data_IF_898885385838
#
_entry.id   IF_898885385838
#
_cell.length_a   1.000
_cell.length_b   1.000
_cell.length_c   1.000
_cell.angle_alpha   90.00
_cell.angle_beta   90.00
_cell.angle_gamma   90.00
#
_symmetry.space_group_name_H-M   'P 1'
#
loop_
_entity.id
_entity.type
_entity.pdbx_description
1 polymer ?
#
# COMPACT_ATOMS: atom_id res chain seq x y z
N UNK A 1 32.47 -25.44 54.59
CA UNK A 1 32.51 -24.18 54.69
C UNK A 1 32.05 -23.90 53.64
N UNK A 2 31.21 -23.82 52.72
CA UNK A 2 30.83 -23.44 51.55
C UNK A 2 30.20 -21.83 51.91
N UNK A 3 30.87 -20.97 51.25
CA UNK A 3 30.55 -19.22 51.32
C UNK A 3 29.04 -19.41 49.83
N UNK A 4 27.97 -19.03 50.29
CA UNK A 4 27.18 -18.67 49.82
C UNK A 4 27.18 -17.19 48.91
N UNK A 5 27.11 -17.21 48.23
CA UNK A 5 26.89 -15.73 47.58
C UNK A 5 25.73 -15.03 47.74
N UNK A 6 25.68 -14.21 47.94
CA UNK A 6 23.95 -13.26 48.85
C UNK A 6 24.24 -12.39 46.82
N UNK A 7 23.11 -12.87 46.15
CA UNK A 7 22.50 -11.85 45.46
C UNK A 7 21.53 -10.83 45.73
N UNK A 8 21.73 -9.47 45.60
CA UNK A 8 21.26 -8.49 45.95
C UNK A 8 19.54 -8.21 45.43
N UNK A 9 18.85 -7.92 46.53
CA UNK A 9 17.51 -7.70 46.16
C UNK A 9 17.23 -6.65 45.58
N UNK A 10 17.57 -6.47 44.17
CA UNK A 10 17.57 -5.46 43.08
C UNK A 10 16.57 -5.73 41.99
N UNK A 11 16.61 -7.59 41.97
CA UNK A 11 16.07 -8.04 40.56
C UNK A 11 14.61 -8.28 41.15
N UNK A 12 13.83 -8.07 42.23
CA UNK A 12 12.24 -8.56 42.56
C UNK A 12 12.03 -7.18 42.44
N UNK A 13 12.08 -6.07 42.52
CA UNK A 13 11.26 -4.93 42.29
C UNK A 13 10.66 -4.45 41.05
N UNK A 14 11.43 -4.71 39.81
CA UNK A 14 11.34 -4.94 38.18
C UNK A 14 10.23 -5.68 37.82
N UNK A 15 10.00 -6.68 38.36
CA UNK A 15 9.14 -7.99 37.41
C UNK A 15 7.12 -7.66 38.44
N UNK A 16 7.32 -6.56 38.76
CA UNK A 16 5.60 -6.30 39.00
C UNK A 16 5.41 -4.89 38.52
N UNK A 17 6.49 -4.59 37.87
CA UNK A 17 5.52 -2.78 36.70
C UNK A 17 5.50 -3.76 35.66
N UNK A 18 5.48 -4.68 34.91
CA UNK A 18 4.90 -5.17 33.57
C UNK A 18 3.62 -5.96 33.66
N UNK A 19 2.58 -5.92 34.69
CA UNK A 19 1.51 -6.74 34.70
C UNK A 19 0.61 -5.70 35.11
N UNK A 20 0.33 -4.35 34.89
CA UNK A 20 -0.73 -3.31 34.96
C UNK A 20 -0.26 -2.25 33.79
N UNK A 21 -0.72 -2.45 32.21
CA UNK A 21 -1.33 -1.34 31.74
C UNK A 21 -1.93 -2.08 30.30
N UNK A 22 -2.49 -3.36 29.68
CA UNK A 22 -2.81 -3.80 28.99
C UNK A 22 -4.44 -3.58 29.33
N UNK A 23 -5.27 -2.93 29.83
CA UNK A 23 -6.89 -2.46 29.76
C UNK A 23 -6.62 -1.91 28.59
N UNK A 24 -7.44 -2.53 27.57
CA UNK A 24 -8.20 -2.46 25.94
C UNK A 24 -9.49 -1.71 27.06
N UNK A 25 -9.67 -0.31 26.74
CA UNK A 25 -11.13 0.41 26.59
C UNK A 25 -11.56 0.47 25.76
N UNK A 26 -12.40 -0.66 25.73
CA UNK A 26 -13.45 -0.58 24.15
C UNK A 26 -14.00 -1.84 24.01
N UNK A 27 -15.00 -2.42 25.14
CA UNK A 27 -16.24 -3.21 24.86
C UNK A 27 -16.72 -2.72 25.64
N UNK A 28 -18.11 -2.81 25.43
CA UNK A 28 -18.97 -2.72 26.85
C UNK A 28 -19.26 -1.07 27.13
N UNK A 29 -20.30 -0.45 26.17
CA UNK A 29 -21.45 0.24 25.97
C UNK A 29 -22.39 0.27 24.92
N UNK A 30 -22.98 -0.75 25.18
CA UNK A 30 -24.15 -0.71 24.37
C UNK A 30 -25.33 0.10 25.06
N UNK A 31 -25.78 0.91 24.55
CA UNK A 31 -27.31 1.90 25.57
C UNK A 31 -27.98 0.65 24.39
N UNK A 32 -29.02 -0.05 25.36
CA UNK A 32 -30.45 -0.43 25.54
C UNK A 32 -31.40 0.29 24.74
N UNK A 33 -32.10 0.41 23.45
CA UNK A 33 -33.00 0.96 23.17
C UNK A 33 -33.87 1.73 24.29
N UNK A 34 -35.09 2.68 24.23
CA UNK A 34 -35.64 3.58 24.53
C UNK A 34 -35.22 4.54 25.76
N UNK A 35 -34.86 5.37 25.36
CA UNK A 35 -35.06 6.17 25.96
C UNK A 35 -34.86 8.55 24.99
N UNK A 36 -35.85 8.26 24.57
CA UNK A 36 -36.02 9.56 23.94
C UNK A 36 -36.32 10.68 25.28
N UNK A 37 -35.72 11.46 25.66
CA UNK A 37 -36.05 12.39 26.30
C UNK A 37 -36.75 13.52 25.44
N UNK A 38 -38.11 13.59 26.57
CA UNK A 38 -38.72 14.37 26.00
C UNK A 38 -38.89 16.28 25.48
N UNK A 39 -37.42 16.47 25.64
CA UNK A 39 -36.77 17.52 24.88
C UNK A 39 -36.97 17.38 23.10
N UNK A 40 -36.64 16.57 22.72
CA UNK A 40 -36.63 15.93 21.53
C UNK A 40 -38.20 15.87 20.94
N UNK A 41 -38.84 16.55 21.70
CA UNK A 41 -40.31 16.91 20.38
C UNK A 41 -41.06 17.99 20.33
N UNK A 42 -40.21 19.49 21.06
CA UNK A 42 -40.51 20.69 20.89
C UNK A 42 -40.06 21.76 20.01
N UNK A 43 -39.19 20.90 19.24
CA UNK A 43 -38.55 21.68 18.05
C UNK A 43 -39.02 21.24 16.45
N UNK A 44 -40.50 20.67 16.24
CA UNK A 44 -40.74 20.27 15.05
C UNK A 44 -41.87 21.48 14.88
N UNK A 45 -41.14 22.88 14.58
CA UNK A 45 -42.08 23.71 13.94
C UNK A 45 -41.27 24.81 13.61
N UNK A 46 -40.71 24.82 12.39
CA UNK A 46 -39.97 26.15 11.65
C UNK A 46 -39.39 25.35 10.19
N UNK A 47 -40.27 25.47 9.52
CA UNK A 47 -40.15 25.01 7.63
C UNK A 47 -39.58 26.38 7.07
N UNK A 48 -38.75 26.47 6.67
CA UNK A 48 -38.04 26.63 5.56
C UNK A 48 -38.20 28.50 5.54
N UNK A 49 -36.45 29.00 5.86
CA UNK A 49 -35.78 30.53 4.98
C UNK A 49 -34.48 30.34 4.95
N UNK A 50 -33.75 30.01 3.84
CA UNK A 50 -32.00 30.07 3.74
C UNK A 50 -32.32 31.64 4.58
N UNK A 51 -31.72 32.22 5.02
CA UNK A 51 -30.86 32.93 5.78
C UNK A 51 -29.20 32.69 5.72
N UNK A 52 -28.46 33.95 5.13
CA UNK A 52 -27.03 33.74 5.29
C UNK A 52 -26.59 34.09 6.84
N UNK A 53 -27.78 34.47 8.06
CA UNK A 53 -27.66 34.71 9.32
C UNK A 53 -27.00 33.53 10.47
N UNK A 54 -27.39 32.51 9.86
CA UNK A 54 -27.19 31.25 10.83
C UNK A 54 -25.95 30.36 10.77
N UNK A 55 -24.96 30.93 10.48
CA UNK A 55 -23.49 30.52 10.41
C UNK A 55 -22.53 30.86 10.07
N UNK A 56 -21.29 31.15 11.36
CA UNK A 56 -20.06 31.90 11.11
C UNK A 56 -19.13 30.81 10.82
N UNK A 57 -17.71 32.35 10.12
CA UNK A 57 -16.54 31.08 10.18
C UNK A 57 -15.68 30.57 11.76
N UNK A 58 -15.04 29.84 11.72
CA UNK A 58 -14.26 30.03 12.91
C UNK A 58 -13.33 31.25 13.17
N UNK A 59 -13.09 31.68 14.39
CA UNK A 59 -11.89 32.82 14.27
C UNK A 59 -10.67 32.93 15.32
N UNK A 60 -9.37 33.02 15.49
CA UNK A 60 -8.66 32.44 16.16
C UNK A 60 -9.04 33.52 17.46
N UNK A 61 -9.09 32.64 18.28
CA UNK A 61 -10.07 33.09 19.66
C UNK A 61 -8.75 32.86 21.05
N UNK A 62 -8.72 33.72 22.67
CA UNK A 62 -7.61 33.71 22.72
C UNK A 62 -8.04 31.82 23.68
N UNK A 63 -8.78 31.07 23.99
CA UNK A 63 -8.92 29.63 23.96
C UNK A 63 -8.64 29.11 23.10
N UNK A 64 -8.74 29.31 21.68
CA UNK A 64 -7.83 28.45 21.12
C UNK A 64 -6.55 28.36 20.92
N UNK A 65 -5.84 29.56 21.12
CA UNK A 65 -4.93 29.65 21.11
C UNK A 65 -4.23 28.84 22.41
N UNK A 66 -5.00 28.96 23.69
CA UNK A 66 -4.46 28.20 24.57
C UNK A 66 -4.63 26.52 24.72
N UNK A 67 -5.58 26.12 24.02
CA UNK A 67 -5.67 24.79 23.52
C UNK A 67 -4.48 24.39 22.56
N UNK A 68 -4.47 25.29 21.59
CA UNK A 68 -3.32 24.41 20.76
C UNK A 68 -1.87 24.56 21.59
N UNK A 69 -1.59 25.78 21.95
CA UNK A 69 -0.52 25.79 23.34
C UNK A 69 -0.54 23.88 24.07
N UNK A 70 -1.34 23.86 24.46
CA UNK A 70 -1.73 22.55 25.52
C UNK A 70 -1.57 21.42 24.58
N UNK A 71 -2.38 21.15 23.57
CA UNK A 71 -2.19 20.23 22.39
C UNK A 71 -0.49 19.76 22.02
N UNK A 72 0.05 20.62 21.85
CA UNK A 72 1.37 21.29 21.55
C UNK A 72 2.44 20.30 22.82
N UNK A 73 2.15 21.10 24.01
CA UNK A 73 2.74 19.97 25.07
C UNK A 73 2.57 18.65 25.29
N UNK A 74 1.29 18.75 25.07
CA UNK A 74 0.81 17.39 25.17
C UNK A 74 1.78 15.81 24.21
N UNK A 75 1.33 16.93 23.01
CA UNK A 75 2.46 16.18 21.46
C UNK A 75 3.72 15.96 22.21
N UNK A 76 4.06 16.78 22.67
CA UNK A 76 5.81 16.05 23.30
C UNK A 76 6.01 15.80 24.16
N UNK A 77 4.76 15.72 25.18
CA UNK A 77 5.01 14.53 26.46
C UNK A 77 4.67 13.15 25.99
N UNK A 78 3.69 13.30 24.56
CA UNK A 78 3.85 11.44 23.92
C UNK A 78 5.02 11.20 23.34
N UNK A 79 5.65 12.05 22.70
CA UNK A 79 6.54 11.19 21.74
C UNK A 79 7.53 10.19 21.72
N UNK A 80 7.72 9.42 23.42
CA UNK A 80 8.18 8.56 23.77
C UNK A 80 7.72 7.18 23.57
N UNK A 81 6.20 6.47 22.96
CA UNK A 81 5.40 5.52 22.79
C UNK A 81 5.74 5.10 21.37
N UNK A 82 5.64 3.79 21.02
CA UNK A 82 5.67 3.59 19.90
C UNK A 82 4.63 3.32 18.21
N UNK A 83 5.21 4.21 17.50
CA UNK A 83 4.72 4.38 16.48
C UNK A 83 4.31 2.89 15.53
N UNK A 84 3.04 2.29 15.51
CA UNK A 84 2.63 1.36 14.84
C UNK A 84 3.23 1.62 13.37
N UNK A 85 3.78 0.69 12.97
CA UNK A 85 4.69 1.43 11.50
C UNK A 85 3.85 0.86 10.31
N UNK A 86 2.86 -0.16 10.67
CA UNK A 86 1.81 -0.54 9.60
C UNK A 86 1.01 0.22 8.94
N UNK A 87 0.43 1.04 9.69
CA UNK A 87 -0.38 2.28 9.31
C UNK A 87 0.48 3.31 8.59
N UNK A 88 1.16 3.54 8.20
CA UNK A 88 2.22 4.64 7.36
C UNK A 88 1.98 4.51 5.75
N UNK A 89 1.43 4.64 5.55
CA UNK A 89 1.24 5.39 3.64
C UNK A 89 2.85 6.39 3.68
N UNK A 90 4.03 5.79 3.28
CA UNK A 90 4.83 6.40 2.96
C UNK A 90 4.77 6.76 1.48
N UNK A 91 3.59 6.60 0.62
CA UNK A 91 2.94 7.61 -0.46
C UNK A 91 2.61 8.51 -0.31
N UNK A 92 1.91 8.86 0.67
CA UNK A 92 0.31 10.13 0.84
C UNK A 92 1.41 11.26 0.86
N UNK A 93 2.54 11.76 1.07
CA UNK A 93 2.95 13.34 0.92
C UNK A 93 2.71 13.43 -0.62
N UNK A 94 3.98 12.14 -1.10
CA UNK A 94 3.97 12.15 -2.62
C UNK A 94 3.26 12.46 -3.26
N UNK A 95 1.63 11.40 -3.13
CA UNK A 95 0.73 11.67 -3.54
C UNK A 95 -0.38 12.65 -3.72
N UNK A 96 -0.25 13.06 -2.18
CA UNK A 96 -1.07 14.60 -2.67
C UNK A 96 -0.37 15.13 -3.27
N UNK A 97 1.03 15.43 -3.25
CA UNK A 97 2.05 16.80 -4.17
C UNK A 97 1.51 16.41 -5.40
N UNK A 98 1.84 15.32 -5.99
CA UNK A 98 1.02 14.87 -6.98
C UNK A 98 -0.03 15.57 -7.79
N UNK A 99 -1.20 15.22 -7.31
CA UNK A 99 -2.55 15.92 -7.46
C UNK A 99 -2.66 17.56 -6.98
N UNK A 100 -1.56 18.23 -6.44
CA UNK A 100 -1.85 19.64 -6.07
C UNK A 100 -2.53 19.93 -7.60
N UNK A 101 -3.75 21.22 -7.72
CA UNK A 101 -4.04 21.81 -8.35
C UNK A 101 -4.95 20.82 -9.24
N UNK A 102 -5.35 19.39 -9.52
CA UNK A 102 -5.92 19.02 -10.34
C UNK A 102 -7.28 18.73 -9.46
N UNK A 103 -8.56 18.76 -10.42
CA UNK A 103 -9.81 18.40 -9.85
C UNK A 103 -9.75 17.24 -9.24
N UNK A 104 -10.47 16.81 -7.83
CA UNK A 104 -10.49 15.68 -7.09
C UNK A 104 -12.56 16.03 -7.31
N UNK A 105 -12.50 14.52 -6.75
CA UNK A 105 -14.22 14.43 -5.85
C UNK A 105 -13.92 14.07 -4.39
N UNK A 106 -14.75 14.52 -3.46
CA UNK A 106 -14.77 13.94 -2.52
C UNK A 106 -15.97 13.37 -2.35
N UNK A 107 -16.10 11.56 -1.62
CA UNK A 107 -16.52 10.81 -1.25
C UNK A 107 -16.88 10.09 -0.06
N UNK A 108 -17.69 9.95 0.24
CA UNK A 108 -18.55 9.19 2.17
C UNK A 108 -18.87 7.84 1.63
N UNK A 109 -18.66 6.74 2.50
CA UNK A 109 -19.01 5.45 2.30
C UNK A 109 -20.84 5.65 2.90
N UNK A 110 -20.48 6.53 4.02
CA UNK A 110 -21.86 6.28 5.22
C UNK A 110 -23.10 6.69 4.60
N UNK A 111 -23.04 7.84 3.63
CA UNK A 111 -24.37 8.37 3.16
C UNK A 111 -25.19 7.37 1.74
N UNK A 112 -24.57 6.14 1.30
CA UNK A 112 -25.47 5.88 0.39
C UNK A 112 -25.46 6.49 -0.77
N UNK A 113 -26.35 6.87 -1.48
CA UNK A 113 -26.80 7.67 -2.79
C UNK A 113 -26.70 8.98 -2.31
N UNK A 114 -26.65 9.64 -1.32
CA UNK A 114 -25.77 10.76 -1.63
C UNK A 114 -24.41 10.85 -0.62
N UNK A 115 -23.40 10.33 -1.69
CA UNK A 115 -22.57 10.02 -1.25
C UNK A 115 -21.20 11.11 -1.55
N UNK A 116 -22.08 12.03 -2.22
CA UNK A 116 -20.82 13.21 -2.55
C UNK A 116 -20.69 14.78 -2.02
N UNK A 117 -19.75 15.19 -1.50
CA UNK A 117 -19.60 16.03 -1.16
C UNK A 117 -19.70 17.70 -2.35
N UNK A 118 -20.66 18.74 -1.77
CA UNK A 118 -21.49 19.54 -2.79
C UNK A 118 -21.00 20.52 -2.04
N UNK A 119 -20.06 21.57 -3.03
CA UNK A 119 -20.14 22.93 -2.84
C UNK A 119 -21.46 23.61 -3.49
N UNK A 120 -22.24 24.22 -1.83
CA UNK A 120 -23.53 25.29 -2.31
C UNK A 120 -23.35 26.80 -2.46
N UNK A 121 -21.87 27.08 -2.24
CA UNK A 121 -21.79 28.38 -2.79
C UNK A 121 -21.41 29.00 -1.66
N UNK A 122 -20.76 30.31 -2.03
CA UNK A 122 -19.74 31.11 -0.96
C UNK A 122 -20.59 31.60 -0.03
N UNK A 123 -19.73 31.49 1.80
CA UNK A 123 -20.63 31.42 2.68
C UNK A 123 -21.58 30.44 3.08
N UNK A 124 -22.04 29.24 2.49
CA UNK A 124 -22.85 28.23 2.60
C UNK A 124 -21.80 26.74 3.26
N UNK A 125 -22.69 26.14 3.95
CA UNK A 125 -22.34 24.74 4.57
C UNK A 125 -22.17 23.98 3.38
N UNK A 126 -20.97 22.81 3.57
CA UNK A 126 -20.80 22.03 2.49
C UNK A 126 -21.78 21.11 2.99
N UNK A 127 -22.48 20.08 1.95
CA UNK A 127 -23.64 19.14 2.12
C UNK A 127 -22.94 18.02 1.58
N UNK A 128 -23.43 16.73 1.35
CA UNK A 128 -23.35 15.82 0.62
C UNK A 128 -24.88 14.94 -0.30
N UNK A 129 -24.52 15.00 -1.56
CA UNK A 129 -25.36 14.80 -2.70
C UNK A 129 -25.02 13.70 -3.44
N UNK A 130 -26.00 13.03 -4.31
CA UNK A 130 -25.69 12.51 -5.12
C UNK A 130 -24.80 12.37 -6.44
N UNK A 131 -24.92 13.59 -6.72
CA UNK A 131 -23.67 14.54 -7.32
C UNK A 131 -22.72 15.30 -6.89
N UNK A 132 -21.97 15.24 -6.64
CA UNK A 132 -20.64 16.16 -6.32
C UNK A 132 -20.17 17.40 -6.97
N UNK A 133 -19.59 18.15 -6.41
CA UNK A 133 -18.66 19.43 -6.58
C UNK A 133 -16.58 19.31 -7.12
N UNK A 134 -16.28 19.45 -8.37
CA UNK A 134 -15.27 19.29 -7.82
C UNK A 134 -13.75 20.10 -6.79
N UNK A 135 -13.58 19.71 -6.34
CA UNK A 135 -12.49 20.40 -5.60
C UNK A 135 -10.96 20.74 -5.64
N UNK A 136 -10.09 21.32 -5.22
CA UNK A 136 -8.68 20.87 -5.65
C UNK A 136 -7.72 21.22 -4.29
N UNK A 137 -6.91 20.45 -3.99
CA UNK A 137 -5.87 20.80 -3.01
C UNK A 137 -4.79 21.31 -3.67
N UNK A 138 -4.32 22.57 -2.19
CA UNK A 138 -3.59 23.61 -2.66
C UNK A 138 -2.63 23.21 -1.53
N UNK A 139 -0.95 23.08 -2.28
CA UNK A 139 0.16 22.92 -0.90
C UNK A 139 0.89 24.40 -1.02
N UNK A 140 0.82 24.81 -0.28
CA UNK A 140 1.38 25.94 0.23
C UNK A 140 2.68 26.30 1.13
N UNK A 141 3.96 26.70 0.55
CA UNK A 141 5.47 26.77 0.97
C UNK A 141 5.10 26.50 2.50
N UNK A 142 6.25 25.70 3.14
CA UNK A 142 6.42 25.21 4.40
C UNK A 142 6.51 26.20 5.55
N UNK A 143 6.70 27.29 5.04
CA UNK A 143 6.92 28.80 5.97
C UNK A 143 5.45 29.25 6.09
N UNK A 144 4.38 29.14 5.45
CA UNK A 144 3.17 29.28 6.31
C UNK A 144 2.27 29.18 7.02
N UNK A 145 2.98 27.32 7.91
CA UNK A 145 2.46 26.45 8.45
C UNK A 145 1.46 26.05 8.25
N UNK A 146 0.93 26.20 7.14
CA UNK A 146 -0.31 25.07 6.78
C UNK A 146 -0.01 23.90 5.84
N UNK A 147 -0.67 23.02 5.88
CA UNK A 147 0.06 21.73 5.13
C UNK A 147 -0.69 21.95 4.15
N UNK A 148 -2.20 22.02 4.17
CA UNK A 148 -2.97 21.63 2.55
C UNK A 148 -4.31 22.86 3.15
N UNK A 149 -4.77 23.27 1.93
CA UNK A 149 -5.67 24.11 1.71
C UNK A 149 -6.89 23.22 0.74
N UNK A 150 -8.02 23.44 0.82
CA UNK A 150 -9.42 22.59 0.04
C UNK A 150 -10.14 23.69 -0.93
N UNK A 151 -10.26 23.43 -1.64
CA UNK A 151 -10.69 25.00 -2.88
C UNK A 151 -11.78 24.53 -3.41
N UNK A 152 -12.62 24.54 -3.96
CA UNK A 152 -13.41 24.67 -5.43
C UNK A 152 -12.36 24.72 -6.76
N UNK A 153 -12.44 23.39 -7.38
CA UNK A 153 -11.88 23.31 -8.80
C UNK A 153 -11.70 24.74 -9.53
N UNK A 154 -13.24 25.38 -9.43
CA UNK A 154 -13.52 26.29 -10.39
C UNK A 154 -13.06 27.73 -9.61
N UNK A 155 -12.82 28.35 -8.13
CA UNK A 155 -12.90 28.91 -7.74
C UNK A 155 -11.44 28.96 -6.66
N UNK A 156 -10.39 29.60 -6.93
CA UNK A 156 -9.25 29.67 -5.61
C UNK A 156 -9.10 30.94 -4.94
N UNK A 157 -10.28 31.48 -4.66
CA UNK A 157 -10.45 32.57 -4.19
C UNK A 157 -11.21 32.12 -2.15
N UNK A 158 -11.91 30.97 -2.73
CA UNK A 158 -12.91 30.70 -1.67
C UNK A 158 -11.89 29.14 -1.16
N UNK A 159 -11.68 28.75 0.07
CA UNK A 159 -11.22 28.16 0.63
C UNK A 159 -12.53 27.46 1.30
N UNK A 160 -12.25 25.72 1.69
CA UNK A 160 -13.34 25.34 2.60
C UNK A 160 -12.48 25.72 3.85
N UNK A 161 -13.53 26.22 4.82
CA UNK A 161 -13.13 26.40 6.33
C UNK A 161 -14.02 25.79 7.38
N UNK A 162 -14.01 25.63 8.39
CA UNK A 162 -14.48 25.07 9.78
C UNK A 162 -15.63 26.53 9.88
N UNK A 163 -16.87 26.84 9.88
CA UNK A 163 -17.48 27.30 10.43
C UNK A 163 -18.49 26.17 11.70
N UNK A 164 -19.36 26.93 11.91
CA UNK A 164 -20.51 26.89 13.48
C UNK A 164 -21.83 27.22 13.01
N UNK A 165 -22.63 26.71 13.68
CA UNK A 165 -23.85 26.95 13.64
C UNK A 165 -24.18 28.06 14.90
N UNK A 166 -24.97 29.06 14.34
CA UNK A 166 -24.99 30.70 15.29
C UNK A 166 -25.72 30.20 16.59
N UNK A 167 -26.50 29.39 16.31
CA UNK A 167 -27.40 29.12 17.57
C UNK A 167 -27.17 27.47 17.91
N UNK A 168 -25.83 27.14 18.05
CA UNK A 168 -24.92 26.57 18.60
C UNK A 168 -23.60 26.12 18.34
N UNK A 169 -22.56 27.14 18.49
CA UNK A 169 -21.26 27.28 18.23
C UNK A 169 -20.81 25.62 18.40
N UNK A 170 -20.92 24.69 19.56
CA UNK A 170 -20.44 23.73 19.40
C UNK A 170 -20.56 22.51 18.23
N UNK A 171 -21.89 22.97 17.65
CA UNK A 171 -22.04 22.34 16.58
C UNK A 171 -21.25 23.25 14.85
N UNK A 172 -19.69 22.49 14.88
CA UNK A 172 -19.32 22.82 13.83
C UNK A 172 -18.91 22.06 12.34
N UNK A 173 -19.07 22.49 11.26
CA UNK A 173 -19.25 22.03 9.68
C UNK A 173 -18.14 22.81 8.67
N UNK A 174 -18.36 21.81 7.88
CA UNK A 174 -17.59 22.75 6.50
C UNK A 174 -18.14 23.41 5.88
N UNK A 175 -17.51 24.73 5.32
CA UNK A 175 -18.45 25.34 4.37
C UNK A 175 -17.55 26.31 3.75
N UNK A 176 -17.91 26.95 2.76
CA UNK A 176 -17.12 27.65 1.71
C UNK A 176 -16.90 28.98 2.58
N UNK A 177 -15.69 29.24 2.37
CA UNK A 177 -15.51 30.98 3.33
C UNK A 177 -16.65 32.09 2.25
N UNK A 178 -16.90 32.86 2.92
CA UNK A 178 -18.16 34.33 2.20
C UNK A 178 -16.94 34.87 2.02
N UNK A 179 -15.51 36.11 2.60
CA UNK A 179 -14.49 36.57 2.11
C UNK A 179 -13.72 36.41 1.50
N UNK A 180 -13.28 36.59 0.45
CA UNK A 180 -11.89 35.75 -0.28
C UNK A 180 -10.35 36.29 0.80
N UNK A 181 -11.06 38.08 0.58
CA UNK A 181 -9.58 38.44 1.46
C UNK A 181 -9.60 38.26 3.27
N UNK A 182 -10.01 37.62 3.94
CA UNK A 182 -9.68 37.10 5.23
C UNK A 182 -8.92 36.04 5.32
N UNK A 183 -8.22 36.13 6.57
CA UNK A 183 -7.68 35.11 7.21
C UNK A 183 -7.41 33.88 6.81
N UNK A 184 -6.45 33.18 6.69
CA UNK A 184 -6.71 31.43 6.22
C UNK A 184 -7.23 30.63 7.28
N UNK A 185 -6.78 31.26 9.03
CA UNK A 185 -7.84 30.42 9.93
C UNK A 185 -9.03 29.96 9.53
N UNK A 186 -8.93 28.35 9.91
CA UNK A 186 -9.96 27.87 9.76
C UNK A 186 -9.88 27.06 8.45
N UNK A 187 -8.82 27.69 7.44
CA UNK A 187 -8.72 26.75 6.26
C UNK A 187 -7.60 25.41 5.89
N UNK A 188 -6.80 25.26 7.10
CA UNK A 188 -5.80 24.75 7.38
C UNK A 188 -5.79 23.26 7.75
N UNK A 189 -6.06 22.39 6.32
CA UNK A 189 -6.46 20.85 6.76
C UNK A 189 -4.89 20.11 6.77
N UNK A 190 -5.15 18.55 7.54
CA UNK A 190 -4.01 17.87 7.78
C UNK A 190 -4.93 16.67 6.90
N UNK A 191 -4.57 15.22 6.37
CA UNK A 191 -4.97 14.25 5.43
C UNK A 191 -4.46 13.26 6.42
N UNK A 192 -5.39 12.22 6.64
CA UNK A 192 -4.90 10.96 7.93
C UNK A 192 -5.29 10.00 7.10
N UNK A 193 -4.29 9.02 7.23
CA UNK A 193 -4.83 7.86 6.06
C UNK A 193 -5.84 6.99 6.90
N UNK A 194 -6.44 6.38 6.20
CA UNK A 194 -7.40 5.15 6.84
C UNK A 194 -7.83 4.08 6.03
N UNK A 195 -7.18 3.72 5.93
CA UNK A 195 -7.19 2.15 4.85
C UNK A 195 -7.74 2.54 4.05
N UNK A 196 -7.54 3.02 2.78
CA UNK A 196 -8.28 3.14 1.61
C UNK A 196 -9.64 4.37 1.60
N UNK A 197 -9.13 4.93 2.58
CA UNK A 197 -9.70 6.63 2.37
C UNK A 197 -8.50 7.40 3.81
N UNK A 198 -9.25 8.86 3.43
CA UNK A 198 -8.58 9.88 4.14
C UNK A 198 -9.41 9.97 5.05
N UNK A 199 -9.12 10.52 6.64
CA UNK A 199 -9.82 11.54 7.41
C UNK A 199 -9.21 13.21 6.99
N UNK A 200 -10.09 13.78 6.67
CA UNK A 200 -9.75 14.94 7.00
C UNK A 200 -10.14 16.14 8.02
N UNK A 201 -8.63 16.52 8.95
CA UNK A 201 -8.68 17.21 9.95
C UNK A 201 -8.00 18.71 10.03
N UNK A 202 -8.95 19.44 10.58
CA UNK A 202 -8.64 20.65 10.93
C UNK A 202 -7.10 20.88 11.57
N UNK A 203 -6.45 21.83 11.29
CA UNK A 203 -5.15 22.63 12.38
C UNK A 203 -5.12 23.37 12.45
N UNK A 204 -6.62 23.87 12.86
CA UNK A 204 -7.15 25.40 13.50
C UNK A 204 -7.94 25.57 14.65
N UNK A 205 -8.94 24.07 14.40
CA UNK A 205 -10.11 24.16 14.76
C UNK A 205 -9.39 22.62 15.98
N UNK A 206 -9.25 23.45 17.60
CA UNK A 206 -9.60 22.49 18.83
C UNK A 206 -10.86 22.34 19.57
N UNK A 207 -10.77 21.10 20.05
CA UNK A 207 -12.05 20.83 21.10
C UNK A 207 -11.27 20.19 22.13
N UNK A 208 -11.86 20.57 23.88
CA UNK A 208 -11.94 19.55 24.74
C UNK A 208 -12.47 18.82 25.27
N UNK A 209 -12.65 17.30 25.09
CA UNK A 209 -13.53 16.65 25.75
C UNK A 209 -12.99 16.21 27.20
N UNK A 210 -13.93 15.39 28.18
CA UNK A 210 -14.33 15.20 29.62
C UNK A 210 -13.15 14.77 30.30
N UNK A 211 -12.16 14.47 29.50
CA UNK A 211 -10.71 14.39 30.37
C UNK A 211 -9.62 15.31 30.49
N UNK A 212 -10.66 16.68 29.93
CA UNK A 212 -9.72 17.82 30.47
C UNK A 212 -8.64 18.42 29.74
N UNK A 213 -7.68 18.73 30.81
CA UNK A 213 -6.59 19.37 29.94
C UNK A 213 -5.79 18.34 29.17
N UNK A 214 -5.68 16.86 29.38
CA UNK A 214 -5.43 15.51 28.56
C UNK A 214 -5.55 15.11 27.56
N UNK A 215 -7.65 15.59 27.24
CA UNK A 215 -8.10 15.27 26.16
C UNK A 215 -8.88 16.39 25.54
N UNK A 216 -7.19 17.09 25.07
CA UNK A 216 -7.45 17.73 23.59
C UNK A 216 -7.26 17.21 22.35
N UNK A 217 -8.20 17.58 21.02
CA UNK A 217 -8.41 17.19 20.10
C UNK A 217 -8.64 17.95 19.31
N UNK A 218 -7.91 17.27 17.92
CA UNK A 218 -8.05 18.21 16.67
C UNK A 218 -9.68 18.07 15.68
N UNK A 219 -10.51 19.02 15.30
CA UNK A 219 -11.54 18.78 14.53
C UNK A 219 -11.50 17.82 13.72
N UNK A 220 -12.29 16.56 13.28
CA UNK A 220 -12.14 16.10 12.29
C UNK A 220 -13.27 16.13 11.41
N UNK A 221 -13.70 16.12 9.88
CA UNK A 221 -14.63 16.33 9.30
C UNK A 221 -15.48 14.79 9.11
N UNK A 222 -16.78 14.45 9.76
CA UNK A 222 -17.68 13.65 9.22
C UNK A 222 -19.01 13.70 8.88
N UNK A 223 -19.79 12.91 8.39
CA UNK A 223 -20.66 12.86 7.81
C UNK A 223 -21.76 13.30 8.86
N UNK A 224 -22.86 14.33 8.75
CA UNK A 224 -23.64 14.34 9.94
C UNK A 224 -24.61 14.37 9.35
N UNK A 225 -26.27 14.31 10.05
CA UNK A 225 -27.30 14.19 10.30
C UNK A 225 -27.94 15.47 8.72
N UNK A 226 -29.00 14.01 8.52
CA UNK A 226 -30.05 15.10 6.69
C UNK A 226 -28.55 15.72 5.55
N UNK A 227 -27.38 14.86 5.29
CA UNK A 227 -26.61 14.73 4.46
C UNK A 227 -25.95 15.79 4.64
N UNK A 228 -25.86 16.51 5.82
CA UNK A 228 -24.97 17.92 6.15
C UNK A 228 -23.87 17.22 6.42
N UNK A 229 -22.61 18.30 6.62
CA UNK A 229 -21.21 17.96 7.49
C UNK A 229 -21.44 18.22 8.87
N UNK A 230 -20.44 17.64 9.17
CA UNK A 230 -20.42 18.06 11.29
C UNK A 230 -18.81 17.51 11.21
N UNK A 231 -18.17 18.30 12.58
CA UNK A 231 -17.24 17.73 12.82
C UNK A 231 -16.85 17.51 14.40
N UNK A 232 -15.79 15.94 14.51
CA UNK A 232 -15.84 16.04 15.70
C UNK A 232 -14.49 15.49 16.36
N UNK A 233 -14.14 14.61 17.17
CA UNK A 233 -12.93 13.94 17.86
C UNK A 233 -12.79 12.66 16.46
N UNK A 234 -11.66 12.53 16.31
CA UNK A 234 -11.13 11.22 15.61
C UNK A 234 -11.47 10.43 16.05
N UNK A 235 -12.43 9.44 15.92
CA UNK A 235 -12.35 8.08 16.63
C UNK A 235 -12.68 7.07 15.54
N UNK A 236 -11.69 7.00 13.96
CA UNK A 236 -11.86 6.31 12.96
C UNK A 236 -12.92 5.62 12.73
N UNK A 237 -14.52 6.14 13.00
CA UNK A 237 -15.48 5.84 12.55
C UNK A 237 -15.46 5.72 10.91
N UNK A 238 -16.17 5.04 10.26
CA UNK A 238 -16.47 4.70 8.81
C UNK A 238 -17.19 6.63 8.35
N UNK A 239 -17.51 7.22 9.27
CA UNK A 239 -18.52 8.09 8.78
C UNK A 239 -17.41 9.62 8.79
N UNK A 240 -16.08 9.28 9.22
CA UNK A 240 -15.16 10.10 8.97
C UNK A 240 -14.08 10.24 7.68
N UNK A 241 -14.64 8.97 7.31
CA UNK A 241 -13.36 8.64 6.34
C UNK A 241 -13.99 8.80 4.96
N UNK A 242 -13.20 9.18 3.74
CA UNK A 242 -13.62 9.85 3.09
C UNK A 242 -12.61 9.61 1.46
N UNK A 243 -13.35 9.26 0.50
CA UNK A 243 -12.28 8.47 -0.59
C UNK A 243 -12.51 9.98 -1.71
N UNK A 244 -11.04 10.24 -1.69
CA UNK A 244 -10.34 11.89 -2.27
C UNK A 244 -10.20 10.51 -3.66
N UNK A 245 -10.61 11.43 -4.98
CA UNK A 245 -10.38 10.98 -6.67
C UNK A 245 -10.46 11.90 -7.49
N UNK A 246 -8.92 11.87 -7.96
CA UNK A 246 -8.48 12.65 -8.67
C UNK A 246 -9.17 12.40 -10.33
N UNK A 247 -9.81 13.59 -10.85
CA UNK A 247 -10.73 12.76 -12.03
C UNK A 247 -9.71 12.73 -13.32
N UNK A 248 -8.40 13.04 -13.36
CA UNK A 248 -7.85 12.40 -14.34
C UNK A 248 -7.19 11.01 -14.26
N UNK A 249 -6.89 10.36 -15.10
CA UNK A 249 -6.47 9.53 -15.35
C UNK A 249 -4.95 9.22 -15.63
N UNK A 250 -4.11 8.54 -14.61
CA UNK A 250 -2.44 8.05 -14.59
C UNK A 250 -2.28 6.91 -15.35
N UNK A 251 -1.37 7.01 -15.99
CA UNK A 251 -0.74 5.83 -16.78
C UNK A 251 -0.10 5.06 -16.45
N UNK A 252 0.15 3.94 -16.15
CA UNK A 252 1.37 3.19 -15.52
C UNK A 252 2.50 3.59 -16.42
N UNK A 253 4.14 3.50 -15.90
CA UNK A 253 4.90 4.03 -16.54
C UNK A 253 5.68 3.21 -15.86
N UNK A 254 6.18 2.71 -14.80
CA UNK A 254 7.47 1.71 -14.33
C UNK A 254 7.17 1.36 -13.42
N UNK A 255 7.64 -0.13 -12.83
CA UNK A 255 7.87 -0.98 -11.93
C UNK A 255 9.21 -1.13 -11.47
N UNK A 256 9.22 -0.87 -10.29
CA UNK A 256 10.78 -0.79 -9.16
C UNK A 256 10.81 -1.65 -8.50
N UNK A 257 11.43 -2.77 -8.46
CA UNK A 257 12.08 -3.54 -6.99
C UNK A 257 12.85 -2.82 -6.56
N UNK A 258 12.31 -2.72 -5.07
CA UNK A 258 12.85 -1.62 -4.04
C UNK A 258 14.39 -1.91 -3.88
N UNK A 259 14.55 -3.23 -2.86
CA UNK A 259 16.09 -3.67 -2.73
C UNK A 259 15.88 -4.65 -2.31
N UNK A 260 17.40 -5.35 -2.38
CA UNK A 260 17.91 -6.25 -2.31
C UNK A 260 17.35 -6.83 -0.58
N UNK A 261 17.18 -6.10 0.45
CA UNK A 261 17.18 -6.36 2.01
C UNK A 261 15.28 -6.59 1.48
N UNK A 262 14.71 -5.93 0.81
CA UNK A 262 13.12 -6.68 1.11
C UNK A 262 12.87 -7.70 0.43
N UNK A 263 13.85 -8.30 -0.44
CA UNK A 263 13.54 -9.55 -0.93
C UNK A 263 14.20 -10.94 -0.55
N UNK A 264 12.90 -12.13 -0.69
CA UNK A 264 13.06 -13.46 -0.11
C UNK A 264 13.16 -14.30 -1.08
N UNK A 265 13.64 -15.18 -1.23
CA UNK A 265 13.97 -16.11 -2.14
C UNK A 265 14.67 -17.46 -1.94
N UNK A 266 13.84 -18.28 -2.40
CA UNK A 266 14.34 -19.61 -1.66
C UNK A 266 14.08 -20.83 -3.39
N UNK A 267 14.89 -21.62 -2.95
CA UNK A 267 14.39 -23.18 -4.20
C UNK A 267 13.75 -23.52 -3.42
N UNK A 268 12.37 -23.79 -4.13
CA UNK A 268 11.05 -24.08 -3.79
C UNK A 268 11.16 -25.88 -4.13
N UNK A 269 12.04 -25.76 -5.42
CA UNK A 269 11.47 -27.26 -6.60
C UNK A 269 12.99 -27.37 -7.44
N UNK A 270 12.71 -28.85 -8.21
CA UNK A 270 13.47 -28.91 -9.12
C UNK A 270 12.24 -29.44 -10.65
N UNK A 271 12.33 -28.76 -11.50
CA UNK A 271 11.93 -28.88 -12.75
C UNK A 271 12.61 -29.84 -13.87
N UNK A 272 12.35 -31.14 -13.92
CA UNK A 272 13.31 -32.16 -14.95
C UNK A 272 12.64 -32.16 -16.28
N UNK A 273 13.55 -32.06 -17.21
CA UNK A 273 13.15 -32.81 -18.70
C UNK A 273 14.66 -33.52 -19.51
N UNK A 274 13.91 -34.43 -20.08
CA UNK A 274 14.52 -35.65 -20.51
C UNK A 274 14.44 -35.91 -21.54
N UNK A 275 15.83 -36.33 -22.08
CA UNK A 275 15.77 -36.79 -23.82
C UNK A 275 16.58 -37.73 -23.81
N UNK A 276 16.85 -38.08 -25.04
CA UNK A 276 17.62 -40.00 -24.94
C UNK A 276 17.90 -39.83 -26.24
N UNK A 277 19.10 -40.13 -26.91
CA UNK A 277 19.70 -40.45 -28.28
C UNK A 277 20.21 -41.66 -27.93
N UNK A 278 20.18 -42.42 -29.29
CA UNK A 278 20.42 -44.15 -29.34
C UNK A 278 22.00 -43.74 -30.37
N UNK A 279 23.12 -43.75 -30.18
CA UNK A 279 23.89 -44.57 -31.12
C UNK A 279 24.53 -45.84 -31.73
N UNK A 280 23.57 -46.55 -32.43
CA UNK A 280 23.41 -47.20 -33.52
C UNK A 280 24.73 -48.21 -33.86
N UNK A 281 25.70 -47.32 -34.24
CA UNK A 281 27.29 -47.41 -34.58
C UNK A 281 28.25 -48.41 -33.56
N UNK A 282 29.14 -48.61 -34.41
CA UNK A 282 29.81 -49.28 -33.48
C UNK A 282 31.33 -48.58 -32.97
N UNK A 283 31.08 -46.88 -33.57
CA UNK A 283 32.08 -45.93 -32.61
C UNK A 283 31.44 -44.65 -31.98
N UNK A 284 32.09 -43.74 -31.62
CA UNK A 284 31.94 -42.60 -30.58
C UNK A 284 31.43 -42.13 -31.46
N UNK A 285 30.24 -41.43 -30.82
CA UNK A 285 29.45 -40.36 -31.89
C UNK A 285 29.55 -39.00 -30.93
N UNK A 286 29.79 -37.79 -31.27
CA UNK A 286 29.27 -37.04 -30.59
C UNK A 286 27.74 -36.17 -30.86
N UNK A 287 27.16 -35.92 -29.60
CA UNK A 287 25.82 -35.22 -30.11
C UNK A 287 25.15 -34.35 -29.03
N UNK A 288 25.00 -32.99 -29.57
CA UNK A 288 24.26 -32.18 -28.87
C UNK A 288 22.87 -32.47 -28.59
N UNK A 289 23.00 -32.24 -27.01
CA UNK A 289 20.91 -32.80 -26.32
C UNK A 289 20.86 -30.79 -25.93
N UNK A 290 19.34 -30.69 -26.93
CA UNK A 290 18.92 -29.74 -26.45
C UNK A 290 17.62 -30.02 -25.06
N UNK A 291 17.55 -29.24 -24.28
CA UNK A 291 16.69 -29.89 -23.16
C UNK A 291 15.33 -28.46 -22.95
N UNK A 292 15.11 -27.93 -24.12
CA UNK A 292 14.19 -27.04 -24.18
C UNK A 292 12.76 -27.30 -23.75
N UNK A 293 12.14 -26.95 -23.18
CA UNK A 293 11.08 -26.56 -22.45
C UNK A 293 10.20 -25.16 -22.33
N UNK A 294 9.01 -25.32 -22.23
CA UNK A 294 7.77 -24.32 -21.96
C UNK A 294 7.33 -24.77 -20.75
N UNK A 295 7.89 -23.73 -19.93
CA UNK A 295 7.11 -23.81 -18.34
C UNK A 295 6.12 -22.43 -18.19
N UNK A 296 5.32 -22.47 -17.39
CA UNK A 296 4.57 -20.96 -16.99
C UNK A 296 5.02 -20.66 -15.78
N UNK A 297 5.43 -19.15 -15.63
CA UNK A 297 6.19 -18.87 -14.06
C UNK A 297 4.68 -17.78 -13.91
N UNK A 298 4.60 -18.09 -12.65
CA UNK A 298 3.23 -17.83 -12.13
C UNK A 298 3.74 -16.59 -11.53
N UNK A 299 3.30 -15.26 -11.87
CA UNK A 299 3.62 -13.59 -10.75
C UNK A 299 2.30 -12.99 -10.63
N UNK A 300 2.00 -12.48 -9.00
CA UNK A 300 1.17 -11.84 -8.44
C UNK A 300 1.97 -10.49 -7.74
N UNK A 301 1.35 -9.12 -8.05
CA UNK A 301 1.54 -8.35 -7.39
C UNK A 301 0.07 -8.04 -6.46
N UNK A 302 0.85 -7.88 -5.43
CA UNK A 302 -0.23 -7.91 -3.68
C UNK A 302 0.04 -6.55 -3.67
N UNK A 303 -1.25 -5.73 -4.07
CA UNK A 303 -0.29 -3.78 -3.72
C UNK A 303 -1.22 -3.46 -2.41
N UNK A 304 -0.46 -3.13 -2.17
CA UNK A 304 -0.88 -2.21 -0.79
C UNK A 304 -1.93 -1.23 -1.02
N UNK A 305 -3.51 -1.44 0.46
CA UNK A 305 -4.17 -0.41 -0.08
C UNK A 305 -3.93 1.08 -0.21
N UNK A 306 -4.66 1.88 -1.48
CA UNK A 306 -4.06 2.89 -1.91
C UNK A 306 -5.32 4.30 -0.73
N UNK A 307 -4.95 5.00 0.23
CA UNK A 307 -5.33 5.70 0.97
C UNK A 307 -5.97 7.11 -0.50
N UNK A 308 -5.49 6.75 -1.41
CA UNK A 308 -6.28 7.77 -2.78
C UNK A 308 -6.41 6.89 -3.40
N UNK A 309 -7.97 7.45 -4.05
CA UNK A 309 -8.80 6.25 -5.23
C UNK A 309 -8.59 6.67 -6.90
N UNK A 310 -7.42 6.53 -6.99
CA UNK A 310 -6.48 6.83 -8.34
C UNK A 310 -7.34 5.85 -9.16
N UNK A 311 -7.59 6.33 -10.56
CA UNK A 311 -8.17 5.96 -11.62
C UNK A 311 -6.56 5.53 -12.49
N UNK A 312 -6.22 4.75 -12.67
CA UNK A 312 -5.26 3.80 -13.43
C UNK A 312 -5.54 3.48 -14.81
N UNK A 313 -4.76 3.96 -15.71
CA UNK A 313 -4.67 3.34 -17.40
C UNK A 313 -3.59 2.34 -16.76
N UNK A 314 -3.78 1.10 -17.54
CA UNK A 314 -2.48 0.36 -17.66
C UNK A 314 -2.37 0.31 -19.16
N UNK A 315 -1.32 0.32 -20.25
CA UNK A 315 -1.58 0.51 -21.63
C UNK A 315 -1.45 -1.21 -21.78
N UNK A 316 -1.86 -1.53 -22.79
CA UNK A 316 -2.15 -2.78 -23.83
C UNK A 316 -0.67 -3.30 -24.27
N UNK A 317 -0.31 -4.43 -23.82
CA UNK A 317 1.13 -5.56 -23.98
C UNK A 317 1.89 -4.18 -23.08
N UNK A 318 1.92 -3.35 -22.25
CA UNK A 318 3.21 -2.89 -21.38
C UNK A 318 3.50 -4.36 -20.72
N UNK A 319 4.71 -4.22 -20.81
CA UNK A 319 5.73 -5.38 -19.92
C UNK A 319 6.63 -4.90 -19.61
N UNK A 320 7.54 -5.54 -18.17
CA UNK A 320 8.31 -4.89 -17.60
C UNK A 320 9.95 -6.50 -17.51
N UNK A 321 10.91 -6.06 -17.17
CA UNK A 321 11.67 -6.78 -16.82
C UNK A 321 11.36 -7.79 -15.71
N UNK A 322 11.36 -9.07 -15.21
CA UNK A 322 11.04 -9.63 -13.95
C UNK A 322 12.68 -9.55 -13.28
N UNK A 323 12.80 -9.99 -11.94
CA UNK A 323 14.11 -10.49 -11.13
C UNK A 323 14.80 -11.60 -12.09
N UNK A 324 16.01 -11.49 -12.03
CA UNK A 324 16.70 -12.76 -12.19
C UNK A 324 17.70 -13.37 -11.82
N UNK A 325 17.79 -14.75 -11.69
CA UNK A 325 18.75 -15.46 -11.05
C UNK A 325 20.21 -16.08 -11.41
N UNK A 326 21.24 -15.70 -11.32
CA UNK A 326 22.15 -16.19 -11.50
C UNK A 326 23.48 -16.71 -10.65
N UNK A 327 23.44 -17.89 -11.05
CA UNK A 327 25.19 -18.20 -9.88
C UNK A 327 24.29 -18.46 -8.41
N UNK A 328 23.46 -18.70 -7.98
CA UNK A 328 22.39 -18.55 -7.03
C UNK A 328 22.34 -17.40 -6.45
N UNK A 329 22.42 -16.29 -6.69
CA UNK A 329 22.22 -14.68 -6.13
C UNK A 329 20.94 -14.04 -7.48
N UNK A 330 20.10 -13.73 -6.77
CA UNK A 330 19.24 -12.36 -7.39
C UNK A 330 19.22 -10.98 -7.55
N UNK A 331 19.30 -10.38 -8.51
CA UNK A 331 19.60 -9.74 -9.46
C UNK A 331 17.71 -8.76 -9.47
N UNK A 332 17.38 -7.93 -8.67
CA UNK A 332 16.33 -7.39 -9.28
C UNK A 332 16.08 -6.39 -10.30
N UNK A 333 17.24 -6.21 -11.00
CA UNK A 333 17.91 -5.28 -12.45
C UNK A 333 17.60 -6.23 -13.12
N UNK A 334 17.33 -6.64 -13.28
CA UNK A 334 17.42 -8.18 -14.93
C UNK A 334 18.64 -7.22 -15.99
N UNK A 335 19.03 -8.33 -16.69
CA UNK A 335 20.11 -7.49 -17.51
C UNK A 335 19.16 -7.02 -18.81
N UNK A 336 19.60 -5.87 -19.58
CA UNK A 336 18.92 -5.34 -21.01
C UNK A 336 18.79 -6.37 -21.66
N UNK A 337 19.38 -7.44 -21.76
CA UNK A 337 19.18 -8.68 -23.12
C UNK A 337 18.30 -9.62 -22.46
N UNK A 338 17.43 -9.01 -21.37
CA UNK A 338 16.35 -9.56 -21.09
C UNK A 338 14.85 -8.99 -21.39
N UNK A 339 14.39 -9.57 -22.36
CA UNK A 339 12.98 -9.08 -23.03
C UNK A 339 11.92 -8.93 -22.02
N UNK A 340 11.15 -7.83 -21.58
CA UNK A 340 10.33 -7.75 -20.88
C UNK A 340 9.38 -8.62 -21.12
N UNK A 341 8.79 -9.24 -19.78
CA UNK A 341 7.83 -10.54 -19.72
C UNK A 341 6.57 -10.22 -19.02
N UNK A 342 7.03 -9.47 -17.84
CA UNK A 342 6.46 -9.39 -16.71
C UNK A 342 4.99 -8.34 -17.47
N UNK A 343 3.56 -9.08 -16.65
CA UNK A 343 2.73 -8.06 -16.70
C UNK A 343 2.52 -7.87 -15.37
N UNK A 344 1.90 -6.36 -15.02
CA UNK A 344 1.42 -5.68 -13.71
C UNK A 344 -0.63 -5.47 -14.03
N UNK A 345 -0.57 -6.96 -13.25
CA UNK A 345 -1.42 -6.85 -12.83
C UNK A 345 -2.22 -6.42 -11.12
N UNK A 346 -2.99 -5.77 -10.95
CA UNK A 346 -2.18 -5.99 -9.35
C UNK A 346 -3.15 -6.64 -8.46
N UNK A 347 -3.17 -7.33 -7.83
CA UNK A 347 -4.19 -8.29 -7.06
C UNK A 347 -4.51 -9.49 -7.54
N UNK A 348 -3.64 -9.80 -8.69
CA UNK A 348 -4.40 -10.85 -9.31
C UNK A 348 -3.32 -11.73 -9.87
N UNK A 349 -3.55 -13.02 -10.32
CA UNK A 349 -2.17 -14.19 -10.20
C UNK A 349 -2.04 -14.12 -12.03
N UNK A 350 -0.97 -14.00 -12.21
CA UNK A 350 -0.55 -13.83 -13.71
C UNK A 350 0.18 -15.27 -14.68
N UNK A 351 0.24 -15.60 -15.42
CA UNK A 351 0.89 -17.32 -15.76
C UNK A 351 1.55 -16.39 -17.16
N UNK A 352 3.03 -16.44 -16.92
CA UNK A 352 3.68 -16.02 -18.13
C UNK A 352 4.52 -17.32 -18.89
N UNK A 353 4.59 -17.46 -20.32
CA UNK A 353 5.05 -18.48 -20.52
C UNK A 353 6.90 -18.36 -20.80
N UNK A 354 7.59 -19.24 -20.23
CA UNK A 354 8.90 -18.98 -20.55
C UNK A 354 9.45 -20.25 -20.97
N UNK A 355 10.37 -19.92 -22.60
CA UNK A 355 11.12 -21.08 -22.61
C UNK A 355 12.22 -21.02 -22.07
N UNK A 356 12.72 -22.21 -21.36
CA UNK A 356 14.02 -23.08 -20.91
C UNK A 356 14.85 -23.57 -21.91
N UNK A 357 16.25 -22.77 -21.94
CA UNK A 357 16.88 -23.32 -22.81
C UNK A 357 18.08 -24.20 -22.04
N UNK A 358 18.43 -25.42 -22.83
CA UNK A 358 19.37 -25.86 -21.74
C UNK A 358 20.19 -26.97 -22.77
N UNK A 359 21.56 -26.48 -22.33
CA UNK A 359 22.27 -27.58 -23.75
C UNK A 359 23.64 -28.47 -23.27
N UNK A 360 23.48 -29.54 -23.29
CA UNK A 360 24.99 -30.25 -23.23
C UNK A 360 25.16 -31.08 -24.69
N UNK A 361 26.61 -31.03 -24.38
CA UNK A 361 27.09 -31.94 -25.21
C UNK A 361 27.77 -32.91 -25.18
N UNK A 362 27.54 -34.53 -25.49
CA UNK A 362 28.40 -35.27 -25.17
C UNK A 362 28.79 -36.18 -26.43
N UNK A 363 29.61 -37.26 -25.68
CA UNK A 363 29.94 -38.16 -26.69
C UNK A 363 29.67 -39.16 -26.22
N UNK A 364 28.66 -39.83 -27.36
CA UNK A 364 28.05 -40.84 -26.78
C UNK A 364 28.53 -42.54 -27.58
N UNK A 365 28.55 -43.37 -26.61
CA UNK A 365 29.34 -44.70 -26.34
C UNK A 365 28.80 -45.41 -27.93
N UNK A 366 30.13 -46.47 -29.01
CA UNK A 366 29.33 -47.44 -30.00
C UNK A 366 27.96 -48.02 -29.26
N UNK A 367 26.80 -48.70 -29.64
CA UNK A 367 25.76 -49.43 -29.56
C UNK A 367 25.12 -49.27 -28.50
N UNK A 368 24.86 -48.12 -28.20
CA UNK A 368 24.58 -47.75 -26.22
C UNK A 368 23.23 -46.44 -27.02
N UNK A 369 22.59 -46.62 -25.96
CA UNK A 369 21.04 -45.52 -25.46
C UNK A 369 21.42 -44.84 -24.38
N UNK A 370 21.42 -43.31 -24.52
CA UNK A 370 22.03 -42.52 -23.77
C UNK A 370 20.65 -41.65 -23.07
N UNK A 371 20.18 -41.65 -22.43
CA UNK A 371 19.11 -40.84 -21.57
C UNK A 371 19.66 -39.65 -20.46
N UNK A 372 19.20 -38.64 -20.70
CA UNK A 372 19.63 -37.57 -19.99
C UNK A 372 18.87 -36.70 -18.92
N UNK A 373 18.68 -37.49 -17.72
CA UNK A 373 17.70 -35.94 -16.65
C UNK A 373 18.58 -34.78 -16.68
N UNK A 374 17.73 -33.49 -17.29
CA UNK A 374 18.64 -32.32 -17.21
C UNK A 374 17.51 -31.66 -15.94
N UNK A 375 17.71 -31.34 -15.11
CA UNK A 375 17.20 -30.49 -13.95
C UNK A 375 17.27 -28.83 -14.15
N UNK A 376 16.47 -27.76 -13.91
CA UNK A 376 16.42 -26.80 -13.78
C UNK A 376 16.29 -26.59 -12.00
N UNK A 377 16.34 -25.29 -11.72
CA UNK A 377 15.55 -24.73 -10.46
C UNK A 377 14.43 -24.32 -10.47
N UNK A 378 13.73 -24.30 -9.37
CA UNK A 378 12.33 -23.59 -9.58
C UNK A 378 12.70 -22.77 -8.35
N UNK A 379 12.16 -21.77 -8.59
CA UNK A 379 12.53 -20.58 -6.89
C UNK A 379 11.11 -19.72 -6.71
N UNK A 380 11.16 -19.51 -5.81
CA UNK A 380 9.62 -18.70 -5.05
C UNK A 380 10.50 -17.35 -4.42
N UNK A 381 10.28 -15.73 -5.59
CA UNK A 381 10.96 -14.58 -4.70
C UNK A 381 9.57 -14.01 -4.31
N UNK A 382 9.94 -13.00 -3.26
CA UNK A 382 8.84 -12.29 -3.06
C UNK A 382 10.17 -10.79 -2.63
N UNK A 383 9.51 -10.05 -3.15
CA UNK A 383 10.02 -8.59 -3.14
C UNK A 383 9.28 -7.59 -3.43
N UNK A 384 9.10 -6.42 -2.47
CA UNK A 384 8.71 -5.33 -2.16
C UNK A 384 8.92 -4.34 -3.93
N UNK A 385 7.65 -4.11 -4.21
CA UNK A 385 7.65 -2.76 -5.03
C UNK A 385 7.24 -1.74 -5.28
N UNK A 386 7.78 -0.72 -6.47
CA UNK A 386 7.04 0.52 -6.55
C UNK A 386 6.43 0.79 -7.45
N UNK A 387 5.16 0.67 -7.95
CA UNK A 387 4.33 0.97 -9.32
C UNK A 387 4.11 2.22 -9.44
N UNK A 388 4.95 2.82 -10.57
CA UNK A 388 5.07 4.76 -10.78
C UNK A 388 3.94 4.71 -11.88
N UNK A 389 2.88 6.08 -11.86
CA UNK A 389 2.08 6.20 -12.71
C UNK A 389 1.85 7.83 -12.78
N UNK A 390 2.16 8.08 -14.30
CA UNK A 390 2.31 9.29 -14.96
C UNK A 390 0.96 9.97 -15.10
N UNK A 391 1.26 11.42 -15.25
CA UNK A 391 -0.02 12.40 -15.59
C UNK A 391 0.85 13.49 -15.63
N UNK A 392 0.86 13.95 -17.40
CA UNK A 392 1.95 15.55 -17.51
C UNK A 392 3.35 14.69 -16.79
N UNK A 393 3.38 16.28 -16.26
CA UNK A 393 5.12 16.13 -15.38
C UNK A 393 4.54 15.47 -14.31
N UNK A 394 3.52 15.22 -13.69
CA UNK A 394 3.46 14.62 -12.48
C UNK A 394 3.20 13.24 -12.22
N UNK A 395 4.09 12.82 -11.00
CA UNK A 395 4.04 11.31 -10.88
C UNK A 395 3.14 10.39 -9.59
N UNK A 396 2.90 9.52 -9.79
CA UNK A 396 2.01 9.04 -8.24
C UNK A 396 2.68 7.51 -7.92
N UNK A 397 2.86 7.36 -6.83
CA UNK A 397 3.84 5.75 -6.25
C UNK A 397 2.59 4.86 -5.89
N UNK A 398 2.85 3.71 -5.77
CA UNK A 398 2.04 2.30 -4.69
C UNK A 398 3.20 1.81 -5.08
N UNK A 399 2.70 0.88 -3.60
CA UNK A 399 3.75 -0.17 -3.24
C UNK A 399 3.31 -1.31 -2.88
N UNK A 400 4.07 -2.21 -2.44
CA UNK A 400 2.92 -3.53 -2.67
C UNK A 400 4.45 -4.25 -2.46
N UNK A 401 3.50 -5.71 -2.83
CA UNK A 401 4.79 -6.77 -3.08
C UNK A 401 4.72 -7.72 -3.57
N UNK A 402 5.50 -8.12 -4.35
CA UNK A 402 5.64 -8.82 -5.85
C UNK A 402 6.00 -10.11 -5.21
N UNK A 403 5.36 -11.42 -5.69
CA UNK A 403 5.55 -12.80 -5.99
C UNK A 403 5.96 -13.48 -7.13
N UNK A 404 7.03 -14.28 -7.41
CA UNK A 404 6.87 -14.56 -8.65
C UNK A 404 7.64 -16.33 -8.30
N UNK A 405 7.31 -17.13 -10.01
CA UNK A 405 7.99 -18.57 -9.39
C UNK A 405 8.63 -18.49 -10.79
N UNK A 406 10.00 -18.73 -10.55
CA UNK A 406 11.04 -18.50 -11.54
C UNK A 406 11.83 -19.73 -11.65
N UNK A 407 12.08 -20.16 -13.47
CA UNK A 407 12.87 -21.66 -13.08
C UNK A 407 14.25 -20.82 -14.20
N UNK A 408 15.28 -21.85 -13.35
CA UNK A 408 16.73 -21.13 -12.94
C UNK A 408 17.17 -22.55 -13.89
N UNK A 409 17.91 -22.02 -15.14
CA UNK A 409 19.45 -23.14 -15.37
C UNK A 409 20.21 -22.70 -14.35
N UNK A 410 20.42 -23.44 -13.41
CA UNK A 410 21.70 -23.16 -12.49
C UNK A 410 22.10 -24.13 -11.91
N UNK A 411 21.82 -25.48 -12.27
CA UNK A 411 22.32 -26.71 -11.15
C UNK A 411 22.73 -27.66 -11.88
N UNK A 412 24.29 -27.33 -12.25
CA UNK A 412 25.27 -28.18 -13.12
C UNK A 412 25.57 -29.51 -12.78
N UNK A 413 25.18 -29.58 -11.46
CA UNK A 413 26.08 -30.35 -10.15
C UNK A 413 24.61 -32.01 -9.95
N UNK A 414 23.64 -31.63 -10.93
CA UNK A 414 22.31 -32.64 -10.41
C UNK A 414 21.47 -33.02 -11.31
N UNK A 415 22.95 -32.67 -12.76
CA UNK A 415 21.65 -33.71 -14.14
C UNK A 415 22.83 -35.37 -13.85
N UNK A 416 21.50 -36.12 -14.63
CA UNK A 416 21.68 -37.84 -14.30
C UNK A 416 21.85 -37.94 -15.79
N UNK A 417 22.25 -39.20 -15.75
CA UNK A 417 22.43 -39.82 -17.17
C UNK A 417 21.92 -41.28 -16.59
N UNK A 418 21.46 -42.45 -17.69
CA UNK A 418 20.93 -44.00 -18.06
C UNK A 418 21.75 -44.39 -19.43
N UNK A 419 22.29 -45.04 -19.22
CA UNK A 419 22.96 -45.92 -20.24
C UNK A 419 22.12 -46.93 -20.37
N UNK A 420 21.87 -47.72 -21.64
CA UNK A 420 21.38 -49.00 -21.99
C UNK A 420 22.23 -49.36 -23.19
N UNK A 421 23.42 -50.44 -22.91
CA UNK A 421 24.38 -50.95 -24.16
C UNK A 421 22.64 -51.89 -25.00
N UNK A 422 22.91 -51.69 -26.30
CA UNK A 422 22.02 -52.50 -26.91
C UNK A 422 22.14 -53.93 -27.35
N UNK A 423 23.83 -54.49 -27.12
CA UNK A 423 23.76 -55.84 -27.52
C UNK A 423 23.74 -56.69 -26.50
N UNK A 424 23.97 -55.59 -25.09
CA UNK A 424 23.91 -57.22 -23.77
C UNK A 424 22.90 -56.09 -23.26
N UNK A 425 21.96 -55.16 -23.13
CA UNK A 425 20.90 -55.09 -22.22
C UNK A 425 21.08 -54.04 -20.67
N UNK A 426 22.55 -53.98 -20.55
CA UNK A 426 23.53 -53.90 -19.86
C UNK A 426 22.71 -52.10 -19.67
N UNK A 427 22.54 -51.90 -17.86
CA UNK A 427 21.87 -50.37 -17.87
C UNK A 427 23.65 -50.01 -16.75
N UNK A 428 23.01 -48.66 -16.60
CA UNK A 428 24.09 -47.91 -16.69
C UNK A 428 23.48 -46.42 -15.92
N UNK A 429 23.73 -45.88 -14.43
CA UNK A 429 23.37 -44.47 -14.32
C UNK A 429 24.14 -43.74 -13.55
N UNK A 430 24.74 -42.62 -13.27
CA UNK A 430 24.82 -41.60 -12.56
C UNK A 430 24.58 -40.31 -13.14
N UNK A 431 25.34 -39.31 -12.17
CA UNK A 431 25.44 -38.05 -12.47
C UNK A 431 26.27 -37.97 -13.34
N UNK A 432 26.23 -36.43 -13.72
CA UNK A 432 26.95 -36.26 -14.92
C UNK A 432 28.22 -35.40 -14.70
N UNK A 433 28.35 -34.95 -13.60
CA UNK A 433 29.23 -34.48 -12.88
C UNK A 433 30.31 -35.03 -11.87
N UNK A 434 30.13 -36.50 -12.30
CA UNK A 434 30.97 -37.81 -11.77
C UNK A 434 31.29 -38.50 -13.06
N UNK A 435 30.87 -38.03 -14.32
CA UNK A 435 31.87 -38.72 -15.68
C UNK A 435 33.39 -38.26 -15.84
N UNK A 436 33.67 -37.16 -14.92
CA UNK A 436 35.17 -37.14 -15.12
C UNK A 436 35.61 -38.28 -14.30
N UNK A 437 35.04 -38.96 -13.78
CA UNK A 437 36.29 -40.02 -12.61
C UNK A 437 35.48 -41.42 -12.69
N UNK A 438 34.55 -41.76 -13.29
CA UNK A 438 34.14 -43.39 -13.74
C UNK A 438 33.60 -44.10 -14.87
N UNK A 439 33.00 -42.56 -15.60
CA UNK A 439 32.81 -43.40 -16.79
C UNK A 439 32.69 -42.39 -18.03
N UNK A 440 32.90 -43.46 -18.80
CA UNK A 440 33.38 -42.78 -20.54
C UNK A 440 32.41 -42.24 -21.59
N UNK A 441 31.45 -40.75 -20.76
CA UNK A 441 31.39 -39.78 -21.78
C UNK A 441 32.04 -38.21 -21.42
N UNK A 442 32.75 -37.77 -22.15
CA UNK A 442 33.59 -36.55 -21.86
C UNK A 442 32.51 -35.73 -22.09
N UNK A 443 32.76 -34.67 -21.45
CA UNK A 443 31.92 -33.01 -21.48
C UNK A 443 33.33 -32.54 -22.38
N UNK A 444 32.96 -31.67 -23.20
CA UNK A 444 34.12 -30.61 -23.75
C UNK A 444 34.13 -29.26 -23.14
#
# INVERSE_FOLDING_TARGET
MKKQQSIPLVMLAIMMLFAACQRNLDKDLLPNGENLSASAKAQLKGLDTLTLDNMSMIEETPELRTLKENFEKLKKSKQGLTRNFDDYDNTLWSNLWAIRGLPVSIRTESNGYNAYLRNNGRGKELTFASSGSNFMIKVLPPSSGIPYLLYPYNDETIPVVVGYRNNNPNDKLLMMRANPNSSLFGASWDFIPANGALAIQSNDSYGQGSGGWMDIFKYTAQVGSNNKTAMGKYTKSANQHFKIRPNNIFTLAEIKFINQYSATFTRSSKYKVVRAYTNENYINKDHDFSFDDIVNETTYFKEKVRNIDFNISIPEGLKFRTPEIAGGQLFLQASTNNQPTLRYLPNQYTQEQKTLTGKLQITAEPRTRTQITYWYSVYDIDVDYEAISKFQDREIKFVGRWTGKLYVNDIPDEHTFDLTYLDTGRKVNGKINNLSRTTRIKLQ
#
